data_IF_453647654619
#
_entry.id   IF_453647654619
#
_cell.length_a   1.000
_cell.length_b   1.000
_cell.length_c   1.000
_cell.angle_alpha   90.00
_cell.angle_beta   90.00
_cell.angle_gamma   90.00
#
_symmetry.space_group_name_H-M   'P 1'
#
loop_
_entity.id
_entity.type
_entity.pdbx_description
1 polymer ?
#
# COMPACT_ATOMS: atom_id res chain seq x y z
N UNK A 1 -15.89 7.80 29.15
CA UNK A 1 -14.54 9.37 29.36
C UNK A 1 -13.60 9.94 28.05
N UNK A 2 -13.92 11.01 28.20
CA UNK A 2 -13.15 11.42 26.66
C UNK A 2 -11.10 11.29 27.11
N UNK A 3 -11.53 10.51 26.11
CA UNK A 3 -9.70 10.02 26.08
C UNK A 3 -8.87 11.38 26.08
N UNK A 4 -7.86 11.90 26.67
CA UNK A 4 -6.78 12.43 26.56
C UNK A 4 -5.45 12.31 26.41
N UNK A 5 -4.94 12.73 24.93
CA UNK A 5 -3.77 12.65 24.16
C UNK A 5 -2.73 12.62 25.29
N UNK A 6 -1.99 11.68 25.80
CA UNK A 6 -0.66 12.49 26.64
C UNK A 6 0.39 13.45 26.26
N UNK A 7 0.37 14.26 26.86
CA UNK A 7 1.17 15.60 26.38
C UNK A 7 3.02 15.47 26.86
N UNK A 8 2.62 14.59 27.47
CA UNK A 8 4.87 14.01 28.00
C UNK A 8 4.65 12.80 27.99
N UNK A 9 6.32 12.30 27.74
CA UNK A 9 7.01 10.89 28.37
C UNK A 9 5.83 10.48 29.65
N UNK A 10 5.76 11.18 30.67
CA UNK A 10 5.35 10.43 31.90
C UNK A 10 3.97 10.33 31.62
N UNK A 11 3.25 11.23 31.18
CA UNK A 11 1.73 10.79 30.89
C UNK A 11 1.36 9.59 30.02
N UNK A 12 2.09 9.72 28.97
CA UNK A 12 1.81 8.16 27.93
C UNK A 12 2.60 7.14 28.82
N UNK A 13 3.41 7.48 29.44
CA UNK A 13 3.51 5.95 30.37
C UNK A 13 3.01 5.41 31.25
N UNK A 14 2.16 6.39 31.70
CA UNK A 14 0.97 6.09 32.83
C UNK A 14 0.04 5.62 31.76
N UNK A 15 -0.17 5.73 31.39
CA UNK A 15 -1.73 5.62 30.26
C UNK A 15 -1.39 4.30 29.83
N UNK A 16 0.47 4.16 29.91
CA UNK A 16 0.55 2.70 28.93
C UNK A 16 0.20 1.81 30.35
N UNK A 17 0.68 1.85 30.83
CA UNK A 17 0.51 1.24 32.58
C UNK A 17 -0.57 1.06 32.94
N UNK A 18 -1.80 2.01 32.62
CA UNK A 18 -3.56 1.56 32.75
C UNK A 18 -3.68 0.63 31.78
N UNK A 19 -3.11 0.77 30.87
CA UNK A 19 -3.59 0.15 29.73
C UNK A 19 -3.50 -1.60 29.61
N UNK A 20 -2.25 -1.75 30.48
CA UNK A 20 -1.58 -3.47 30.53
C UNK A 20 -0.35 -3.18 29.77
N UNK A 21 -0.06 -2.01 29.10
CA UNK A 21 0.80 -2.05 27.65
C UNK A 21 2.30 -1.48 28.13
N UNK A 22 3.49 -2.03 27.33
CA UNK A 22 4.68 -1.58 27.68
C UNK A 22 4.97 -0.90 26.42
N UNK A 23 5.98 0.26 25.75
CA UNK A 23 6.94 0.61 25.44
C UNK A 23 8.09 0.75 25.80
N UNK A 24 9.27 1.01 25.00
CA UNK A 24 10.44 1.17 25.31
C UNK A 24 10.86 2.34 24.71
N UNK A 25 11.53 3.40 25.48
CA UNK A 25 11.43 4.39 24.95
C UNK A 25 13.48 4.90 24.77
N UNK A 26 13.90 5.14 24.03
CA UNK A 26 14.96 5.67 23.60
C UNK A 26 15.27 7.62 23.14
N UNK A 27 16.16 7.92 24.46
CA UNK A 27 16.60 9.20 24.12
C UNK A 27 17.63 9.73 22.93
N UNK A 28 17.72 8.29 22.45
CA UNK A 28 18.76 8.48 21.24
C UNK A 28 18.30 7.81 19.82
N UNK A 29 17.75 8.92 19.17
CA UNK A 29 17.63 8.46 17.57
C UNK A 29 18.33 8.30 16.98
N UNK A 30 19.56 8.35 16.87
CA UNK A 30 20.50 8.40 15.95
C UNK A 30 20.23 7.53 14.83
N UNK A 31 20.41 6.26 15.37
CA UNK A 31 20.02 5.02 14.27
C UNK A 31 18.91 5.38 13.15
N UNK A 32 17.93 6.29 13.09
CA UNK A 32 17.06 7.32 12.31
C UNK A 32 18.58 7.59 11.01
N UNK A 33 19.55 8.22 11.42
CA UNK A 33 20.55 8.87 10.26
C UNK A 33 21.38 7.97 10.03
N UNK A 34 21.22 6.60 10.60
CA UNK A 34 22.08 5.40 9.71
C UNK A 34 21.85 4.91 8.36
N UNK A 35 22.48 4.71 7.50
CA UNK A 35 22.31 3.83 6.00
C UNK A 35 21.80 2.29 6.42
N UNK A 36 20.64 2.47 5.59
CA UNK A 36 20.07 1.04 5.36
C UNK A 36 20.46 0.06 4.02
N UNK A 37 20.49 -0.61 3.96
CA UNK A 37 21.10 -1.24 2.63
C UNK A 37 19.85 -2.63 2.46
N UNK A 38 19.39 -2.28 1.07
CA UNK A 38 17.83 -2.86 0.87
C UNK A 38 18.28 -3.64 -0.89
N UNK A 39 18.17 -5.09 -0.66
CA UNK A 39 18.90 -5.40 -2.02
C UNK A 39 20.25 -5.40 -2.02
N UNK A 40 20.47 -4.64 -3.37
CA UNK A 40 21.81 -4.05 -3.54
C UNK A 40 21.78 -2.44 -3.63
N UNK A 41 21.01 -1.75 -3.24
CA UNK A 41 20.58 -0.20 -2.82
C UNK A 41 21.34 -0.36 -1.50
N UNK A 42 21.49 1.04 -1.23
CA UNK A 42 21.30 1.63 0.01
C UNK A 42 20.46 2.94 0.28
N UNK A 43 19.86 2.86 1.17
CA UNK A 43 18.62 4.14 1.87
C UNK A 43 20.05 5.20 2.51
N UNK A 44 20.29 6.25 2.63
CA UNK A 44 20.92 7.16 3.06
C UNK A 44 20.46 7.09 4.65
N UNK A 45 19.43 7.07 4.99
CA UNK A 45 19.14 7.17 6.34
C UNK A 45 17.67 6.20 6.25
N UNK A 46 17.06 5.93 7.45
CA UNK A 46 16.06 5.16 7.74
C UNK A 46 14.57 5.62 7.98
N UNK A 47 14.57 7.50 7.35
CA UNK A 47 13.41 7.94 6.98
C UNK A 47 12.75 7.76 5.48
N UNK A 48 11.31 7.49 5.49
CA UNK A 48 10.65 6.69 4.33
C UNK A 48 9.49 8.06 4.68
N UNK A 49 9.12 8.47 3.38
CA UNK A 49 7.93 9.20 2.99
C UNK A 49 7.14 8.74 2.54
N UNK A 50 5.79 7.99 3.19
CA UNK A 50 4.90 6.82 2.31
C UNK A 50 3.87 7.18 1.29
N UNK A 51 3.64 6.40 0.30
CA UNK A 51 2.83 6.35 -0.83
C UNK A 51 1.55 6.96 -0.05
N UNK A 52 0.98 8.49 -0.57
CA UNK A 52 -0.06 8.91 -0.18
C UNK A 52 -0.63 9.78 -1.66
N UNK A 53 -1.53 9.13 -1.80
CA UNK A 53 -2.91 9.72 -3.01
C UNK A 53 -3.37 10.51 -3.31
N UNK A 54 -2.60 11.98 -3.79
CA UNK A 54 -2.55 13.08 -3.89
C UNK A 54 -3.82 13.51 -4.67
N UNK A 55 -4.68 13.17 -5.55
CA UNK A 55 -5.57 13.34 -6.56
C UNK A 55 -5.28 14.35 -7.16
N UNK A 56 -4.23 14.58 -7.34
CA UNK A 56 -3.65 15.95 -8.42
C UNK A 56 -3.38 16.09 -9.45
N UNK A 57 -3.32 14.79 -10.00
CA UNK A 57 -2.13 14.58 -10.97
C UNK A 57 -3.07 15.13 -12.64
N UNK A 58 -2.68 15.12 -13.60
CA UNK A 58 -3.22 15.22 -15.07
C UNK A 58 -4.51 14.58 -15.27
N UNK A 59 -5.79 14.63 -16.15
CA UNK A 59 -6.56 13.37 -16.76
C UNK A 59 -6.33 12.34 -17.55
N UNK A 60 -4.74 12.70 -18.21
CA UNK A 60 -4.28 11.55 -18.53
C UNK A 60 -3.52 11.14 -17.76
N UNK A 61 -3.50 11.22 -16.56
CA UNK A 61 -2.45 10.64 -15.81
C UNK A 61 -0.90 11.04 -15.55
N UNK A 62 -0.71 12.07 -16.15
CA UNK A 62 0.55 12.57 -15.41
C UNK A 62 0.90 13.54 -14.19
N UNK A 63 1.71 13.46 -13.64
CA UNK A 63 2.05 14.18 -12.69
C UNK A 63 1.99 15.45 -12.43
N UNK A 64 0.75 16.32 -11.92
CA UNK A 64 0.64 17.35 -12.09
C UNK A 64 1.39 18.32 -11.12
N UNK A 65 0.85 19.66 -11.35
CA UNK A 65 1.92 21.15 -10.66
C UNK A 65 1.93 20.78 -8.84
N UNK A 66 0.56 20.34 -8.28
CA UNK A 66 0.72 20.14 -6.87
C UNK A 66 1.29 18.83 -6.75
N UNK A 67 1.46 17.83 -7.73
CA UNK A 67 2.47 17.03 -7.46
C UNK A 67 3.09 17.00 -7.22
N UNK A 68 4.08 17.80 -8.25
CA UNK A 68 5.48 18.49 -7.88
C UNK A 68 5.98 19.25 -7.20
N UNK A 69 5.20 20.07 -6.83
CA UNK A 69 5.24 20.77 -5.53
C UNK A 69 5.19 20.29 -4.33
N UNK A 70 4.58 19.06 -4.06
CA UNK A 70 4.76 17.70 -2.97
C UNK A 70 5.90 17.20 -2.64
N UNK A 71 6.41 16.28 -4.28
CA UNK A 71 7.25 15.74 -4.11
C UNK A 71 8.90 16.64 -4.24
N UNK A 72 8.76 17.70 -4.57
CA UNK A 72 9.86 18.86 -4.39
C UNK A 72 10.10 18.85 -2.47
N UNK A 73 9.10 19.12 -2.08
CA UNK A 73 9.36 19.44 -0.49
C UNK A 73 9.33 18.05 0.33
N UNK A 74 9.28 16.88 -0.04
CA UNK A 74 10.05 15.43 0.47
C UNK A 74 11.30 15.60 -0.28
N UNK A 75 12.05 15.68 -1.07
CA UNK A 75 13.03 15.51 -1.66
C UNK A 75 14.20 17.21 -0.77
N UNK A 76 13.13 17.93 -0.32
CA UNK A 76 13.63 18.91 0.07
C UNK A 76 14.11 18.31 1.54
N UNK A 77 13.31 17.88 2.36
CA UNK A 77 13.35 16.93 3.58
C UNK A 77 14.02 16.00 4.05
N UNK A 78 14.53 15.70 3.05
CA UNK A 78 15.71 14.47 3.03
C UNK A 78 15.51 13.11 3.63
N UNK A 79 14.67 12.37 3.13
CA UNK A 79 14.32 11.22 3.55
C UNK A 79 15.15 10.27 2.62
N UNK A 80 15.65 9.11 3.25
CA UNK A 80 16.42 8.28 2.53
C UNK A 80 15.33 7.85 1.48
N UNK A 81 14.33 7.08 1.91
CA UNK A 81 13.52 6.91 0.63
C UNK A 81 11.96 7.73 0.44
N UNK A 82 11.95 8.19 -1.00
CA UNK A 82 10.61 8.94 -1.37
C UNK A 82 9.68 7.77 -1.76
N UNK A 83 8.44 6.89 -1.38
CA UNK A 83 7.30 6.18 -1.84
C UNK A 83 6.76 7.13 -2.70
N UNK A 84 6.65 7.32 -4.39
CA UNK A 84 5.85 7.55 -4.94
C UNK A 84 4.66 7.09 -4.54
N UNK A 85 3.53 7.89 -5.01
CA UNK A 85 2.05 7.56 -5.14
C UNK A 85 1.20 6.72 -5.30
N UNK A 86 0.26 6.13 -5.49
CA UNK A 86 -0.27 4.95 -6.08
C UNK A 86 -0.77 5.31 -7.43
N UNK A 87 0.07 4.72 -8.61
CA UNK A 87 -0.28 4.97 -9.80
C UNK A 87 -0.50 3.44 -10.53
N UNK A 88 -1.80 3.84 -11.01
CA UNK A 88 -2.81 2.79 -11.59
C UNK A 88 -1.85 2.51 -12.82
N UNK A 89 -2.18 0.49 -12.89
CA UNK A 89 -1.21 -0.20 -13.99
C UNK A 89 -2.57 -0.46 -15.07
N UNK A 90 -3.81 -0.18 -14.82
CA UNK A 90 -5.34 0.19 -16.08
C UNK A 90 -5.63 0.81 -15.64
N UNK A 91 -6.59 1.25 -17.00
CA UNK A 91 -6.97 2.87 -16.60
C UNK A 91 -8.66 2.32 -15.49
N UNK A 92 -9.26 1.36 -15.60
CA UNK A 92 -10.56 0.99 -15.54
C UNK A 92 -10.13 0.96 -14.01
N UNK A 93 -8.49 0.97 -13.16
CA UNK A 93 -8.44 0.56 -12.28
C UNK A 93 -7.64 1.88 -11.12
N UNK A 94 -8.41 3.14 -12.26
CA UNK A 94 -7.95 4.32 -11.23
C UNK A 94 -9.03 4.54 -10.36
N UNK A 95 -8.32 5.22 -8.99
CA UNK A 95 -9.79 5.65 -7.97
C UNK A 95 -10.21 6.87 -7.84
N UNK A 96 -9.88 8.14 -8.80
CA UNK A 96 -10.33 8.69 -9.25
C UNK A 96 -9.76 9.44 -10.86
N UNK A 97 -10.26 9.99 -11.54
CA UNK A 97 -9.83 10.70 -12.59
C UNK A 97 -8.37 11.39 -12.96
N UNK A 98 -8.05 11.99 -11.57
CA UNK A 98 -6.83 12.14 -11.69
C UNK A 98 -5.83 12.24 -10.74
N UNK A 99 -5.86 10.43 -10.33
CA UNK A 99 -4.94 9.45 -10.03
C UNK A 99 -3.86 9.31 -11.05
N UNK A 100 -2.60 9.23 -10.91
CA UNK A 100 -1.39 8.41 -11.83
C UNK A 100 -1.67 7.23 -12.24
N UNK A 101 -1.55 7.55 -13.64
CA UNK A 101 -1.37 6.33 -14.59
C UNK A 101 -0.34 6.15 -15.52
N UNK A 102 -0.03 4.81 -15.78
CA UNK A 102 1.11 4.76 -16.54
C UNK A 102 0.45 4.64 -17.90
N UNK A 103 1.12 5.50 -18.82
CA UNK A 103 0.71 4.81 -20.34
C UNK A 103 2.11 5.90 -21.28
N UNK A 104 2.21 5.51 -22.33
CA UNK A 104 3.16 6.24 -23.35
C UNK A 104 3.57 7.21 -23.49
N UNK A 105 2.23 7.87 -22.98
CA UNK A 105 1.84 9.44 -23.06
C UNK A 105 2.96 10.15 -22.00
N UNK A 106 2.88 9.35 -20.61
CA UNK A 106 3.11 10.07 -19.63
C UNK A 106 4.66 9.53 -18.96
N UNK A 107 4.99 8.82 -20.10
CA UNK A 107 6.59 8.43 -19.76
C UNK A 107 7.14 9.40 -19.17
N UNK A 108 7.17 10.33 -19.75
CA UNK A 108 8.95 11.86 -20.08
C UNK A 108 8.29 12.40 -18.76
N UNK A 109 6.81 12.29 -18.19
CA UNK A 109 6.51 13.20 -17.52
C UNK A 109 6.73 12.36 -15.48
N UNK A 110 6.85 11.19 -15.83
CA UNK A 110 7.34 10.09 -14.48
C UNK A 110 8.66 10.20 -14.74
N UNK A 111 9.31 10.50 -15.37
CA UNK A 111 10.85 10.34 -15.78
C UNK A 111 11.69 11.79 -15.39
N UNK A 112 11.16 12.90 -15.83
CA UNK A 112 10.91 14.72 -15.59
C UNK A 112 11.21 14.18 -13.54
N UNK A 113 9.77 14.26 -13.06
CA UNK A 113 9.21 14.11 -11.69
C UNK A 113 10.22 13.42 -10.92
N UNK A 114 11.00 12.23 -11.63
CA UNK A 114 11.73 11.43 -10.79
C UNK A 114 13.33 12.28 -10.64
N UNK A 115 13.79 12.63 -11.90
CA UNK A 115 14.90 13.52 -11.72
C UNK A 115 14.92 14.57 -10.79
N UNK A 116 14.05 15.53 -11.09
CA UNK A 116 13.58 16.56 -10.51
C UNK A 116 13.80 16.24 -8.59
N UNK A 117 13.00 15.18 -8.11
CA UNK A 117 13.38 14.62 -6.97
C UNK A 117 14.57 14.27 -6.89
N UNK A 118 15.37 13.49 -7.21
CA UNK A 118 16.38 13.07 -7.13
C UNK A 118 17.31 14.43 -7.17
N UNK A 119 17.56 15.08 -7.95
CA UNK A 119 18.20 16.55 -8.01
C UNK A 119 18.01 17.35 -6.96
N UNK A 120 16.88 17.45 -6.51
CA UNK A 120 16.10 18.64 -5.38
C UNK A 120 17.30 17.81 -3.91
N UNK A 121 17.26 16.66 -4.00
CA UNK A 121 17.36 16.06 -2.87
C UNK A 121 18.90 16.05 -2.85
N UNK A 122 19.24 15.84 -3.45
CA UNK A 122 20.98 16.09 -3.67
C UNK A 122 21.30 17.58 -3.41
N UNK A 123 20.83 18.74 -3.92
CA UNK A 123 21.15 20.20 -3.24
C UNK A 123 20.74 20.32 -2.30
N UNK A 124 19.99 19.84 -1.68
CA UNK A 124 19.37 20.62 -0.66
C UNK A 124 20.33 19.90 0.48
N UNK A 125 20.46 18.01 0.40
CA UNK A 125 20.72 17.53 1.28
C UNK A 125 22.10 16.83 1.17
N UNK A 126 22.55 16.57 -0.37
CA UNK A 126 23.97 15.96 -0.43
C UNK A 126 24.13 14.67 -0.65
N UNK A 127 23.08 14.05 -0.72
CA UNK A 127 22.63 12.72 -1.44
C UNK A 127 21.64 12.47 -1.92
N UNK A 128 21.47 11.23 -2.93
CA UNK A 128 20.33 10.69 -3.79
C UNK A 128 19.32 10.05 -2.67
N UNK A 129 17.73 10.06 -3.01
CA UNK A 129 17.34 9.36 -2.16
C UNK A 129 16.71 7.89 -3.09
N UNK A 130 16.57 7.15 -3.04
CA UNK A 130 15.96 6.12 -2.85
C UNK A 130 14.02 6.03 -3.31
N UNK A 131 13.83 6.16 -4.74
CA UNK A 131 12.10 6.96 -5.38
C UNK A 131 11.76 5.54 -5.52
N UNK A 132 10.45 5.09 -5.34
CA UNK A 132 10.10 3.53 -4.93
C UNK A 132 8.30 4.01 -5.52
N UNK A 133 8.00 3.74 -7.28
CA UNK A 133 6.86 3.44 -7.10
C UNK A 133 5.75 2.71 -6.66
N UNK A 134 4.49 3.11 -6.37
CA UNK A 134 3.68 2.11 -6.11
C UNK A 134 2.66 2.18 -7.08
N UNK A 135 2.27 1.05 -8.00
CA UNK A 135 1.76 0.01 -8.37
C UNK A 135 0.27 -0.40 -7.55
N UNK A 136 -0.96 -0.08 -8.45
CA UNK A 136 -1.96 -0.42 -7.86
C UNK A 136 -3.11 -0.44 -8.93
N UNK A 137 -4.34 -1.21 -8.70
CA UNK A 137 -5.60 -1.28 -8.88
C UNK A 137 -6.27 -1.14 -8.15
N UNK A 138 -7.17 -0.38 -8.17
CA UNK A 138 -7.95 0.28 -7.05
C UNK A 138 -9.28 -0.82 -6.76
N UNK A 139 -9.60 -1.45 -7.57
CA UNK A 139 -10.76 -2.83 -7.55
C UNK A 139 -12.22 -1.75 -6.85
N UNK A 140 -12.65 -2.27 -5.72
CA UNK A 140 -13.60 -2.41 -5.03
C UNK A 140 -13.93 -0.14 -5.37
N UNK A 141 -12.85 0.20 -5.28
CA UNK A 141 -12.80 1.67 -5.03
C UNK A 141 -11.91 2.84 -6.32
N UNK A 142 -12.69 1.63 -7.34
CA UNK A 142 -12.58 2.48 -9.12
C UNK A 142 -13.28 3.49 -9.26
N UNK A 143 -13.21 4.35 -9.47
CA UNK A 143 -13.67 5.39 -10.01
C UNK A 143 -13.02 6.47 -11.17
N UNK A 144 -12.64 5.59 -12.39
CA UNK A 144 -11.90 6.52 -13.20
C UNK A 144 -12.98 7.71 -14.14
N UNK A 145 -13.74 7.29 -14.20
CA UNK A 145 -14.63 8.82 -14.91
C UNK A 145 -16.05 9.79 -13.42
N UNK A 146 -15.02 9.39 -12.46
CA UNK A 146 -15.80 10.08 -11.12
C UNK A 146 -17.16 10.05 -10.17
N UNK A 147 -17.39 9.00 -11.04
CA UNK A 147 -18.35 8.05 -10.08
C UNK A 147 -17.92 6.30 -9.69
N UNK A 148 -18.65 6.08 -9.05
CA UNK A 148 -18.16 4.87 -8.61
C UNK A 148 -18.54 3.34 -9.50
N UNK A 149 -16.72 3.02 -9.98
CA UNK A 149 -17.14 1.76 -11.09
C UNK A 149 -16.38 0.78 -10.52
N UNK A 150 -17.01 0.07 -9.43
CA UNK A 150 -15.94 -0.84 -9.00
C UNK A 150 -16.05 -2.22 -9.27
N UNK A 151 -14.55 -2.68 -9.32
CA UNK A 151 -14.33 -4.21 -9.90
C UNK A 151 -13.91 -4.80 -8.86
N UNK A 152 -14.41 -5.90 -8.36
CA UNK A 152 -14.22 -7.19 -7.07
C UNK A 152 -14.07 -8.04 -7.35
N UNK A 153 -13.25 -8.46 -6.36
CA UNK A 153 -12.89 -10.00 -6.02
C UNK A 153 -14.14 -10.77 -5.96
N UNK A 154 -14.64 -10.49 -4.94
CA UNK A 154 -15.84 -11.30 -4.67
C UNK A 154 -17.30 -10.31 -4.01
N UNK A 155 -18.53 -10.31 -4.11
CA UNK A 155 -19.17 -9.87 -3.03
C UNK A 155 -18.95 -9.88 -1.55
N UNK A 156 -18.95 -9.05 -0.80
CA UNK A 156 -18.89 -9.12 0.56
C UNK A 156 -19.94 -8.41 1.44
N UNK A 157 -20.54 -9.20 2.11
CA UNK A 157 -21.81 -8.65 2.99
C UNK A 157 -21.85 -7.67 3.90
N UNK A 158 -20.26 -7.50 4.26
CA UNK A 158 -19.51 -5.98 4.86
C UNK A 158 -19.49 -5.32 4.11
N UNK A 159 -19.58 -5.08 2.85
CA UNK A 159 -19.58 -3.46 2.48
C UNK A 159 -20.96 -3.46 1.59
N UNK A 160 -21.61 -4.64 1.05
CA UNK A 160 -22.47 -4.58 0.54
C UNK A 160 -23.90 -4.59 0.94
N UNK A 161 -24.09 -5.24 2.13
CA UNK A 161 -25.09 -5.70 2.91
C UNK A 161 -25.69 -6.13 2.18
N UNK A 162 -27.33 -5.75 2.06
CA UNK A 162 -28.58 -6.39 1.56
C UNK A 162 -28.63 -6.68 -0.08
N UNK A 163 -27.36 -5.60 -0.80
CA UNK A 163 -27.39 -5.01 -2.34
C UNK A 163 -26.07 -5.69 -2.63
N UNK A 164 -26.10 -6.55 -3.00
CA UNK A 164 -24.47 -7.03 -3.80
C UNK A 164 -24.60 -6.59 -5.11
N UNK A 165 -23.18 -5.89 -5.51
CA UNK A 165 -22.71 -5.55 -6.39
C UNK A 165 -22.82 -6.69 -7.69
N UNK A 166 -23.80 -6.17 -8.91
CA UNK A 166 -23.72 -6.88 -9.80
C UNK A 166 -22.72 -7.49 -10.38
N UNK A 167 -23.15 -8.79 -10.86
CA UNK A 167 -22.05 -9.98 -11.17
C UNK A 167 -21.14 -9.64 -11.95
N UNK A 168 -21.53 -8.92 -13.04
CA UNK A 168 -20.69 -8.21 -14.51
C UNK A 168 -19.22 -7.39 -13.74
N UNK A 169 -19.21 -6.50 -12.75
CA UNK A 169 -18.50 -6.32 -11.72
C UNK A 169 -17.36 -6.99 -11.52
N UNK A 170 -18.01 -8.56 -10.72
CA UNK A 170 -17.33 -9.60 -10.41
C UNK A 170 -16.01 -9.36 -11.29
N UNK A 171 -14.52 -9.63 -10.80
CA UNK A 171 -13.34 -9.74 -12.02
C UNK A 171 -13.46 -11.30 -12.32
N UNK A 172 -13.31 -11.57 -13.41
CA UNK A 172 -12.76 -12.86 -14.36
C UNK A 172 -11.36 -13.20 -13.45
N UNK A 173 -11.02 -14.50 -13.62
CA UNK A 173 -9.66 -15.28 -13.56
C UNK A 173 -8.83 -14.79 -14.61
N UNK A 174 -9.56 -14.45 -15.90
CA UNK A 174 -8.49 -14.16 -16.84
C UNK A 174 -8.37 -12.61 -16.65
N UNK A 175 -9.38 -11.88 -16.26
CA UNK A 175 -9.00 -10.51 -15.77
C UNK A 175 -7.68 -10.37 -15.10
N UNK A 176 -7.97 -10.96 -13.87
CA UNK A 176 -6.49 -10.99 -12.89
C UNK A 176 -5.39 -11.62 -13.52
N UNK A 177 -5.36 -12.04 -14.54
CA UNK A 177 -3.94 -12.43 -15.36
C UNK A 177 -3.59 -11.39 -16.02
N UNK A 178 -4.73 -10.50 -16.23
CA UNK A 178 -3.96 -9.00 -17.14
C UNK A 178 -3.58 -7.93 -16.37
N UNK A 179 -4.32 -8.03 -14.79
CA UNK A 179 -3.79 -7.51 -13.59
C UNK A 179 -2.30 -7.84 -13.60
N UNK A 180 -2.47 -8.94 -13.37
CA UNK A 180 -0.84 -9.36 -12.73
C UNK A 180 -0.14 -9.02 -14.11
N UNK A 181 -0.19 -9.05 -15.53
CA UNK A 181 0.94 -8.40 -16.48
C UNK A 181 1.24 -7.09 -16.55
N UNK A 182 -0.45 -6.37 -15.78
CA UNK A 182 0.04 -5.18 -16.09
C UNK A 182 0.96 -4.38 -14.86
N UNK A 183 0.92 -5.87 -14.08
CA UNK A 183 1.70 -5.03 -12.61
C UNK A 183 3.16 -4.87 -13.01
N UNK A 184 3.71 -6.61 -13.48
CA UNK A 184 4.52 -6.88 -14.21
C UNK A 184 5.24 -5.53 -14.94
N UNK A 185 4.79 -5.30 -16.42
CA UNK A 185 4.59 -4.15 -17.02
C UNK A 185 4.94 -2.52 -16.40
N UNK A 186 4.29 -2.50 -15.29
CA UNK A 186 4.27 -1.53 -15.00
C UNK A 186 5.94 -1.24 -13.62
N UNK A 187 6.32 -2.25 -13.19
CA UNK A 187 7.53 -2.90 -12.64
C UNK A 187 8.43 -2.09 -13.96
N UNK A 188 8.41 -2.80 -14.87
CA UNK A 188 9.41 -2.45 -16.03
C UNK A 188 8.99 -0.76 -16.74
N UNK A 189 8.17 -0.54 -16.37
CA UNK A 189 8.18 0.95 -16.87
C UNK A 189 8.24 2.08 -15.67
N UNK A 190 8.21 1.74 -14.06
CA UNK A 190 8.72 2.44 -13.27
C UNK A 190 10.46 2.46 -13.40
N UNK A 191 11.36 1.11 -14.12
CA UNK A 191 12.81 1.25 -13.81
C UNK A 191 13.16 2.35 -14.93
N UNK A 192 12.25 2.19 -16.27
CA UNK A 192 12.79 2.94 -17.59
C UNK A 192 12.47 4.10 -17.12
N UNK A 193 11.33 4.37 -16.12
CA UNK A 193 11.78 6.00 -15.66
C UNK A 193 12.65 6.57 -14.72
N UNK A 194 13.86 5.49 -14.44
CA UNK A 194 14.66 6.30 -13.00
C UNK A 194 14.14 6.05 -11.48
N UNK A 195 13.03 5.22 -11.62
CA UNK A 195 12.81 4.66 -10.48
C UNK A 195 13.59 3.57 -9.94
N UNK A 196 14.06 3.86 -8.47
CA UNK A 196 14.41 2.48 -7.93
C UNK A 196 13.91 1.59 -7.10
N UNK A 197 13.04 1.54 -7.51
CA UNK A 197 12.17 0.14 -7.10
C UNK A 197 10.52 0.18 -7.66
N UNK A 198 9.90 -0.48 -7.67
CA UNK A 198 8.75 -1.00 -8.11
C UNK A 198 7.82 -1.46 -6.54
N UNK A 199 6.85 -0.81 -5.37
CA UNK A 199 5.76 -1.88 -4.96
C UNK A 199 4.47 -2.01 -5.40
N UNK A 200 4.31 -3.29 -5.74
CA UNK A 200 3.00 -4.17 -6.05
C UNK A 200 2.04 -3.91 -4.50
N UNK A 201 1.02 -2.96 -5.04
CA UNK A 201 0.14 -2.81 -3.55
C UNK A 201 -0.77 -3.50 -2.88
N UNK A 202 -1.09 -4.49 -2.13
CA UNK A 202 -1.75 -5.40 -1.25
C UNK A 202 -2.16 -4.82 -0.34
N UNK A 203 -2.67 -3.51 -0.15
CA UNK A 203 -3.03 -3.28 1.00
C UNK A 203 -4.65 -2.03 0.98
N UNK A 204 -5.38 -1.59 1.74
CA UNK A 204 -6.76 -0.81 2.27
C UNK A 204 -7.58 -1.47 1.04
N UNK A 205 -7.84 -2.81 1.31
CA UNK A 205 -8.65 -3.33 0.43
C UNK A 205 -8.55 -2.73 -1.27
N UNK A 206 -8.30 -2.61 -1.30
CA UNK A 206 -7.56 -2.51 -3.46
C UNK A 206 -8.02 -4.04 -4.07
N UNK A 207 -7.68 -3.86 -5.11
CA UNK A 207 -8.53 -5.50 -5.46
C UNK A 207 -7.41 -6.59 -5.19
N UNK A 208 -5.75 -6.24 -5.04
CA UNK A 208 -4.99 -7.18 -4.61
C UNK A 208 -5.07 -7.37 -2.79
N UNK A 209 -5.44 -6.77 -2.03
CA UNK A 209 -5.80 -6.95 -1.27
C UNK A 209 -6.91 -7.24 -0.44
N UNK A 210 -8.26 -7.19 -1.55
CA UNK A 210 -9.34 -7.82 -1.24
C UNK A 210 -9.05 -9.41 -1.87
N UNK A 211 -8.39 -9.71 -2.56
CA UNK A 211 -8.07 -11.45 -2.95
C UNK A 211 -7.16 -12.28 -1.74
N UNK A 212 -6.96 -11.54 -0.96
CA UNK A 212 -6.52 -12.35 0.07
C UNK A 212 -6.94 -12.81 1.53
N UNK A 213 -8.66 -12.30 1.72
CA UNK A 213 -9.64 -12.63 1.89
C UNK A 213 -10.63 -13.46 1.20
N UNK A 214 -10.33 -13.81 -0.46
CA UNK A 214 -11.20 -14.43 -1.29
C UNK A 214 -11.50 -15.92 -0.82
N UNK A 215 -12.06 -16.52 0.51
CA UNK A 215 -12.25 -17.51 0.48
C UNK A 215 -13.77 -18.38 -0.15
N UNK A 216 -13.96 -17.73 -0.06
CA UNK A 216 -15.40 -17.84 -1.08
C UNK A 216 -15.68 -17.62 -2.92
N UNK A 217 -14.52 -17.27 -3.55
CA UNK A 217 -14.30 -17.06 -4.38
C UNK A 217 -14.07 -18.37 -5.73
N UNK A 218 -14.75 -18.55 -5.77
CA UNK A 218 -14.13 -20.09 -7.18
C UNK A 218 -13.19 -19.42 -7.97
N UNK A 219 -12.47 -20.37 -8.82
CA UNK A 219 -11.75 -20.28 -9.82
C UNK A 219 -10.35 -19.96 -8.99
N UNK A 220 -9.01 -19.85 -9.97
CA UNK A 220 -8.23 -19.99 -9.30
C UNK A 220 -7.17 -18.82 -8.55
N UNK A 221 -7.95 -17.95 -8.26
CA UNK A 221 -7.40 -16.78 -7.13
C UNK A 221 -8.96 -16.57 -6.25
N UNK A 222 -9.09 -17.67 -5.51
CA UNK A 222 -9.96 -17.98 -4.50
C UNK A 222 -9.87 -19.22 -3.79
N UNK A 223 -10.55 -19.51 -2.97
CA UNK A 223 -10.34 -20.41 -1.75
C UNK A 223 -9.06 -20.96 -1.12
N UNK A 224 -8.15 -21.37 -1.31
CA UNK A 224 -6.83 -22.11 -0.81
C UNK A 224 -5.90 -20.59 -0.56
N UNK A 225 -5.02 -20.57 0.29
CA UNK A 225 -4.21 -19.54 0.62
C UNK A 225 -3.36 -19.31 -0.92
N UNK A 226 -2.88 -20.34 -1.31
CA UNK A 226 -2.19 -20.62 -2.59
C UNK A 226 -2.80 -19.57 -3.81
N UNK A 227 -4.10 -20.13 -3.92
CA UNK A 227 -5.09 -19.36 -4.65
C UNK A 227 -5.33 -18.20 -4.76
N UNK A 228 -5.55 -17.39 -3.09
CA UNK A 228 -5.90 -16.07 -3.29
C UNK A 228 -4.71 -15.05 -2.45
N UNK A 229 -3.30 -15.81 -2.61
CA UNK A 229 -2.10 -14.99 -2.75
C UNK A 229 -1.12 -15.01 -4.22
N UNK A 230 -2.17 -15.91 -5.21
CA UNK A 230 -1.14 -16.17 -6.56
C UNK A 230 -1.14 -14.77 -7.49
N UNK A 231 -1.66 -14.37 -7.63
CA UNK A 231 -1.64 -12.80 -8.13
C UNK A 231 -0.20 -12.04 -7.41
N UNK A 232 -0.68 -11.73 -6.26
CA UNK A 232 0.32 -10.98 -5.41
C UNK A 232 2.11 -11.70 -5.47
N UNK A 233 2.15 -12.97 -5.39
CA UNK A 233 3.33 -13.77 -5.37
C UNK A 233 3.86 -13.95 -6.62
N UNK A 234 2.81 -13.85 -7.37
CA UNK A 234 3.36 -14.49 -8.99
C UNK A 234 3.54 -12.95 -9.83
N UNK A 235 3.01 -11.61 -9.41
CA UNK A 235 3.41 -10.36 -9.78
C UNK A 235 4.89 -9.96 -9.11
N UNK A 236 4.94 -10.18 -8.07
CA UNK A 236 6.19 -10.07 -7.57
C UNK A 236 7.48 -11.00 -7.58
N UNK A 237 6.89 -12.21 -8.51
CA UNK A 237 8.33 -13.19 -8.72
C UNK A 237 8.62 -12.46 -10.44
N UNK A 238 7.65 -12.76 -11.21
CA UNK A 238 7.54 -12.19 -12.09
C UNK A 238 8.46 -10.83 -12.72
N UNK A 239 7.72 -9.68 -11.98
CA UNK A 239 8.44 -8.48 -11.74
C UNK A 239 10.06 -8.50 -11.39
N UNK A 240 10.22 -8.88 -10.21
CA UNK A 240 11.93 -9.14 -9.71
C UNK A 240 12.59 -10.07 -11.41
N UNK A 241 12.34 -10.78 -11.36
CA UNK A 241 12.62 -11.57 -12.82
C UNK A 241 12.89 -10.48 -14.26
N UNK A 242 11.71 -9.69 -14.51
CA UNK A 242 12.21 -9.01 -15.67
C UNK A 242 12.76 -7.68 -15.31
N UNK A 243 13.09 -7.16 -13.86
CA UNK A 243 13.42 -6.23 -13.74
C UNK A 243 14.95 -6.27 -12.95
N UNK A 244 15.24 -7.39 -12.63
CA UNK A 244 16.54 -7.63 -12.17
C UNK A 244 16.90 -7.53 -10.73
N UNK A 245 18.12 -7.99 -10.69
CA UNK A 245 18.54 -7.83 -8.83
C UNK A 245 18.82 -6.50 -8.61
N UNK A 246 19.31 -5.09 -9.49
CA UNK A 246 19.42 -4.05 -9.30
C UNK A 246 18.15 -2.98 -9.13
N UNK A 247 17.06 -3.31 -9.22
CA UNK A 247 16.01 -3.31 -8.88
C UNK A 247 15.05 -3.36 -7.92
N UNK A 248 14.68 -2.36 -6.95
CA UNK A 248 13.71 -2.90 -5.66
C UNK A 248 12.28 -3.26 -6.27
N UNK A 249 12.20 -4.29 -5.53
CA UNK A 249 10.67 -4.99 -5.80
C UNK A 249 10.15 -4.84 -4.10
N UNK A 250 9.30 -4.72 -3.72
CA UNK A 250 8.35 -4.33 -2.85
C UNK A 250 7.39 -4.57 -2.81
N UNK A 251 6.41 -4.37 -1.89
CA UNK A 251 4.97 -4.62 -1.29
C UNK A 251 4.71 -4.38 -0.38
N UNK A 252 3.31 -2.78 -0.25
CA UNK A 252 2.75 -2.37 0.69
C UNK A 252 1.83 -3.43 1.34
N UNK A 253 1.69 -4.30 2.09
CA UNK A 253 1.25 -5.77 2.52
C UNK A 253 0.03 -5.43 3.69
N UNK A 254 -1.04 -5.37 3.65
CA UNK A 254 -2.19 -5.13 4.50
C UNK A 254 -2.07 -7.00 5.22
N UNK A 255 -1.58 -7.09 6.62
CA UNK A 255 -1.27 -8.30 7.51
C UNK A 255 -2.46 -8.14 8.14
N UNK A 256 -3.92 -7.75 8.28
CA UNK A 256 -4.39 -7.67 9.24
C UNK A 256 -5.74 -7.08 8.67
N UNK A 257 -6.92 -7.66 8.45
CA UNK A 257 -8.37 -6.89 7.59
C UNK A 257 -9.03 -6.44 9.13
N UNK A 258 -9.14 -6.96 10.03
CA UNK A 258 -10.00 -6.74 11.09
C UNK A 258 -11.53 -6.88 10.93
N UNK A 259 -11.71 -7.87 9.97
CA UNK A 259 -13.34 -8.30 9.87
C UNK A 259 -13.40 -9.88 9.86
N UNK A 260 -14.50 -10.05 10.05
CA UNK A 260 -14.87 -11.50 10.61
C UNK A 260 -14.18 -12.39 9.87
N UNK A 261 -14.14 -13.83 9.93
CA UNK A 261 -13.68 -14.83 8.59
C UNK A 261 -15.39 -15.54 8.59
N UNK A 262 -15.10 -15.37 7.01
CA UNK A 262 -14.50 -15.01 6.06
C UNK A 262 -14.07 -13.83 5.40
N UNK A 263 -14.11 -12.91 5.47
CA UNK A 263 -14.32 -11.74 4.92
C UNK A 263 -13.19 -10.91 5.29
N UNK A 264 -12.44 -11.21 6.35
CA UNK A 264 -11.11 -10.59 6.69
C UNK A 264 -9.84 -11.64 6.42
N UNK A 265 -8.74 -11.24 6.24
CA UNK A 265 -7.49 -11.67 5.72
C UNK A 265 -6.84 -11.25 7.49
N UNK A 266 -6.26 -12.81 7.35
CA UNK A 266 -5.39 -12.57 8.97
C UNK A 266 -6.54 -12.66 10.42
N UNK A 267 -7.42 -13.21 10.01
CA UNK A 267 -8.45 -13.18 11.48
C UNK A 267 -8.86 -15.06 11.65
N UNK A 268 -8.85 -14.98 13.30
CA UNK A 268 -9.35 -16.80 13.03
C UNK A 268 -10.72 -16.75 13.02
N UNK A 269 -10.96 -18.04 12.13
CA UNK A 269 -12.31 -18.75 12.26
C UNK A 269 -12.83 -18.53 13.64
N UNK A 270 -14.16 -18.20 13.46
CA UNK A 270 -15.04 -18.65 15.17
C UNK A 270 -14.84 -17.74 15.96
N UNK A 271 -13.69 -16.57 16.07
CA UNK A 271 -13.28 -16.14 16.95
C UNK A 271 -13.47 -14.27 16.48
N UNK A 272 -14.67 -14.45 15.62
CA UNK A 272 -14.65 -12.97 15.69
C UNK A 272 -13.28 -11.85 14.64
N UNK A 273 -12.94 -11.00 15.43
CA UNK A 273 -12.07 -10.32 14.61
C UNK A 273 -10.33 -10.16 15.16
N UNK A 274 -10.54 -11.88 16.33
CA UNK A 274 -9.01 -12.14 16.43
C UNK A 274 -8.26 -12.48 15.35
N UNK A 275 -6.79 -11.90 15.70
CA UNK A 275 -5.82 -11.69 14.90
C UNK A 275 -5.40 -13.16 15.08
N UNK A 276 -5.15 -13.53 13.71
CA UNK A 276 -4.50 -14.99 13.07
C UNK A 276 -3.06 -14.30 12.25
N UNK A 277 -2.07 -14.19 12.31
CA UNK A 277 -1.13 -13.89 11.38
C UNK A 277 -0.47 -15.07 11.23
N UNK A 278 -0.94 -16.27 10.99
CA UNK A 278 0.26 -17.68 10.16
C UNK A 278 0.10 -17.32 9.04
N UNK A 279 -0.97 -17.29 8.22
CA UNK A 279 -1.55 -16.76 6.56
C UNK A 279 -0.05 -15.63 6.60
N UNK A 280 -0.50 -14.61 6.91
CA UNK A 280 0.42 -13.46 6.90
C UNK A 280 2.23 -12.91 7.05
N UNK A 281 1.98 -13.96 7.86
CA UNK A 281 3.96 -14.63 7.96
C UNK A 281 4.21 -15.27 6.83
N UNK A 282 3.53 -16.35 6.55
CA UNK A 282 3.82 -17.28 5.43
C UNK A 282 4.12 -16.72 4.38
N UNK A 283 3.18 -15.66 4.08
CA UNK A 283 3.17 -14.91 2.56
C UNK A 283 4.36 -13.73 2.26
N UNK A 284 5.12 -13.34 3.58
CA UNK A 284 5.88 -12.69 3.84
C UNK A 284 7.30 -13.27 3.65
N UNK A 285 7.27 -14.35 4.17
CA UNK A 285 8.10 -15.29 3.76
C UNK A 285 8.25 -15.47 2.12
N UNK A 286 7.16 -16.20 1.64
CA UNK A 286 7.05 -16.45 0.27
C UNK A 286 7.52 -14.98 -1.18
N UNK A 287 7.16 -13.94 -0.04
CA UNK A 287 7.30 -12.65 -1.22
C UNK A 287 8.64 -12.33 -1.19
N UNK A 288 9.13 -12.62 -0.03
CA UNK A 288 11.04 -12.46 0.45
C UNK A 288 12.06 -13.54 -0.62
N UNK A 289 10.74 -14.94 -0.78
CA UNK A 289 11.83 -16.01 -1.29
C UNK A 289 11.26 -15.41 -2.61
N UNK A 290 10.58 -14.97 -3.20
CA UNK A 290 10.60 -14.55 -4.77
C UNK A 290 11.01 -13.09 -5.36
N UNK A 291 11.58 -12.65 -3.98
CA UNK A 291 12.46 -11.50 -4.77
C UNK A 291 11.77 -10.32 -4.44
N UNK A 292 11.45 -10.24 -3.25
CA UNK A 292 10.82 -8.68 -2.59
C UNK A 292 11.92 -8.64 -1.45
N UNK A 293 12.39 -6.96 -1.82
CA UNK A 293 13.65 -6.61 -1.19
C UNK A 293 13.29 -5.65 0.09
N UNK A 294 12.19 -5.30 0.35
CA UNK A 294 11.53 -4.84 1.42
C UNK A 294 9.67 -5.28 1.68
N UNK A 295 9.21 -5.06 2.62
CA UNK A 295 7.69 -5.22 2.80
C UNK A 295 7.21 -4.22 3.68
N UNK A 296 6.61 -3.20 3.07
CA UNK A 296 6.08 -2.25 4.01
C UNK A 296 4.36 -2.68 5.20
N UNK A 297 4.27 -2.50 5.91
CA UNK A 297 3.09 -3.60 6.78
C UNK A 297 2.40 -2.63 6.83
N UNK A 298 0.76 -3.04 6.64
CA UNK A 298 -0.09 -2.19 7.03
C UNK A 298 -1.21 -3.20 7.67
N UNK A 299 -2.37 -2.42 8.49
CA UNK A 299 -3.04 -3.40 8.71
C UNK A 299 -4.37 -2.65 8.55
N UNK A 300 -5.57 -2.79 8.95
CA UNK A 300 -7.34 -2.72 8.43
C UNK A 300 -7.85 -2.13 7.51
N UNK A 301 -8.42 -1.03 7.45
CA UNK A 301 -8.99 -0.25 5.93
C UNK A 301 -9.25 1.05 6.44
N UNK A 302 -8.83 1.72 5.83
CA UNK A 302 -9.13 2.99 5.70
C UNK A 302 -10.44 3.94 5.54
N UNK A 303 -10.68 2.85 4.72
CA UNK A 303 -12.60 3.20 4.26
C UNK A 303 -13.92 2.80 5.00
N UNK A 304 -13.28 1.69 6.02
CA UNK A 304 -14.24 1.09 6.80
C UNK A 304 -14.61 1.45 8.10
N UNK A 305 -13.45 0.70 8.94
CA UNK A 305 -12.96 0.88 9.83
C UNK A 305 -11.70 1.27 10.80
N UNK A 306 -11.67 2.67 9.93
CA UNK A 306 -9.64 3.70 10.21
C UNK A 306 -9.14 3.62 11.38
N UNK A 307 -10.05 2.79 12.25
CA UNK A 307 -9.56 3.29 13.91
C UNK A 307 -8.24 2.06 14.21
N UNK A 308 -8.22 1.16 13.14
CA UNK A 308 -6.83 -0.10 13.24
C UNK A 308 -6.03 0.86 12.95
N UNK A 309 -5.96 1.25 12.00
CA UNK A 309 -4.62 1.82 11.60
C UNK A 309 -4.61 3.85 11.66
N UNK A 310 -6.14 4.06 11.96
CA UNK A 310 -5.47 5.05 12.21
C UNK A 310 -6.39 5.49 13.75
N UNK A 311 -5.91 5.11 14.56
CA UNK A 311 -6.18 5.05 15.92
C UNK A 311 -7.01 6.84 16.27
N UNK A 312 -7.97 6.87 16.98
CA UNK A 312 -9.10 7.95 16.66
C UNK A 312 -8.80 8.65 18.54
N UNK A 313 -7.61 9.57 19.01
CA UNK A 313 -7.50 9.62 20.18
C UNK A 313 -7.78 11.45 20.07
N UNK A 314 -8.39 12.19 19.09
CA UNK A 314 -9.03 13.31 19.77
C UNK A 314 -9.94 13.76 18.29
N UNK A 315 -11.32 14.30 18.96
CA UNK A 315 -12.19 14.92 18.07
C UNK A 315 -13.31 14.79 18.47
N UNK A 316 -14.02 15.80 17.15
CA UNK A 316 -15.51 15.68 17.35
C UNK A 316 -16.43 14.42 17.44
N UNK A 317 -15.83 13.70 16.43
CA UNK A 317 -16.59 12.29 16.65
C UNK A 317 -15.93 11.24 17.64
N UNK A 318 -17.12 10.59 18.26
CA UNK A 318 -17.09 9.16 18.25
C UNK A 318 -17.03 8.00 17.65
N UNK A 319 -15.87 7.91 17.74
CA UNK A 319 -15.96 6.09 16.84
C UNK A 319 -17.19 5.37 16.85
N UNK A 320 -17.72 4.98 15.82
CA UNK A 320 -19.09 4.27 15.58
C UNK A 320 -18.79 2.89 16.23
N UNK A 321 -18.16 2.75 16.50
CA UNK A 321 -17.26 1.01 16.38
C UNK A 321 -16.66 1.47 18.01
N UNK A 322 -16.64 0.25 18.84
CA UNK A 322 -15.33 0.10 19.76
C UNK A 322 -14.23 0.06 19.05
N UNK A 323 -13.19 0.78 19.92
CA UNK A 323 -11.91 0.50 19.35
C UNK A 323 -11.50 -0.72 19.51
N UNK A 324 -10.86 -1.58 19.14
CA UNK A 324 -10.23 -3.15 18.50
C UNK A 324 -9.53 -3.17 19.80
N UNK A 325 -8.66 -2.57 20.56
CA UNK A 325 -7.88 -2.47 21.59
C UNK A 325 -8.29 -1.76 22.90
#
# INVERSE_FOLDING_TARGET
MAYQVPQNKEAFLKMCNESETSFSFSDDISCLATEMRIGTKTAHNRIVYQAMEGCDGTEDGAPGELTKRRYMRFAEGGAGIIWFEATAVMGEGRANPRQMYMTDKTKSDFERIVNDIKETCVRENGFEPLVIMQLTHSGRYSKPNGFPEPLIAYNNPIFEGDTPIDKSRIVTDEYLDRVSEALVKGAMYARNCGFDGADIKSCHRYLLSELLSAYNRDGRYGGSFENRTRLLTGAVKEAKKVTGRNFIITSRLNIYDGFEYPYGFSVKEGEGIKPDYTEAKKLVEILVSNGADLIDMTMGNPYFNPHVNRPFATGKYNPPEHPLF
#
